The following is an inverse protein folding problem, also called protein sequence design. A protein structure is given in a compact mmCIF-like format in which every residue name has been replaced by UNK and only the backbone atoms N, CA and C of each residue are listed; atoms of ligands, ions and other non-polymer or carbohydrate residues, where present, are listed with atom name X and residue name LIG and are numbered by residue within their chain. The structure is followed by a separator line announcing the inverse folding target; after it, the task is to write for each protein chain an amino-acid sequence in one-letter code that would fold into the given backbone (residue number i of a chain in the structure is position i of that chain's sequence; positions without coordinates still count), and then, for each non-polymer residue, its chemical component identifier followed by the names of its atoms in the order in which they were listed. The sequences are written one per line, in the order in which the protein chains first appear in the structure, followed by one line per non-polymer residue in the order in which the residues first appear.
data_IF_669003616927
#
_entry.id   IF_669003616927
#
_cell.length_a   1.000
_cell.length_b   1.000
_cell.length_c   1.000
_cell.angle_alpha   90.00
_cell.angle_beta   90.00
_cell.angle_gamma   90.00
#
_symmetry.space_group_name_H-M   'P 1'
#
loop_
_entity.id
_entity.type
_entity.pdbx_description
1 polymer ?
#
# COMPACT_ATOMS: atom_id res chain seq x y z
N UNK A 1 20.19 -12.98 -20.11
CA UNK A 1 18.58 -12.57 -20.59
C UNK A 1 17.48 -12.67 -19.36
N UNK A 2 17.15 -11.50 -18.87
CA UNK A 2 16.13 -10.91 -17.76
C UNK A 2 14.71 -11.93 -17.82
N UNK A 3 14.57 -12.87 -17.29
CA UNK A 3 13.06 -13.24 -17.39
C UNK A 3 12.64 -12.52 -16.99
N UNK A 4 11.77 -12.00 -17.70
CA UNK A 4 10.37 -10.95 -16.95
C UNK A 4 9.39 -11.40 -16.18
N UNK A 5 9.32 -12.05 -15.12
CA UNK A 5 8.45 -12.17 -14.26
C UNK A 5 7.36 -10.99 -14.20
N UNK A 6 6.05 -11.00 -14.69
CA UNK A 6 5.44 -10.30 -15.09
C UNK A 6 5.13 -10.04 -13.69
N UNK A 7 5.41 -9.02 -13.03
CA UNK A 7 4.93 -8.43 -11.86
C UNK A 7 3.57 -8.39 -11.31
N UNK A 8 2.63 -8.98 -10.57
CA UNK A 8 1.49 -9.20 -9.82
C UNK A 8 0.61 -7.64 -10.22
N UNK A 9 -0.20 -7.07 -10.30
CA UNK A 9 -1.14 -6.01 -10.29
C UNK A 9 -0.90 -5.36 -8.56
N UNK A 10 -0.37 -4.43 -8.72
CA UNK A 10 -0.09 -3.73 -7.25
C UNK A 10 -2.21 -3.56 -6.11
N UNK A 11 -1.51 -3.73 -4.92
CA UNK A 11 -2.33 -3.98 -3.69
C UNK A 11 -2.79 -2.62 -3.25
N UNK A 12 -4.41 -2.99 -3.77
CA UNK A 12 -5.33 -1.80 -3.36
C UNK A 12 -6.55 -2.29 -2.03
N UNK A 13 -7.57 -1.21 -2.38
CA UNK A 13 -8.00 -1.42 -0.67
C UNK A 13 -7.90 -1.31 0.52
N UNK A 14 -8.14 -1.71 1.13
CA UNK A 14 -8.16 -1.49 2.74
C UNK A 14 -6.85 -2.68 3.64
N UNK A 15 -6.21 -1.89 3.76
CA UNK A 15 -4.95 -2.93 4.80
C UNK A 15 -4.92 -4.24 5.20
N UNK A 16 -6.71 -4.90 5.50
CA UNK A 16 -7.21 -6.42 5.49
C UNK A 16 -6.78 -6.88 4.09
N UNK A 17 -7.24 -6.03 2.87
CA UNK A 17 -7.39 -6.32 1.59
C UNK A 17 -6.22 -6.22 0.86
N UNK A 18 -5.59 -5.76 0.95
CA UNK A 18 -4.38 -5.64 0.77
C UNK A 18 -3.22 -6.61 1.22
N UNK A 19 -3.72 -6.94 2.67
CA UNK A 19 -2.85 -8.40 3.48
C UNK A 19 -3.37 -9.64 2.49
N UNK A 20 -4.65 -9.90 2.06
CA UNK A 20 -5.24 -10.93 1.63
C UNK A 20 -4.36 -10.91 -0.13
N UNK A 21 -4.51 -10.32 -0.55
CA UNK A 21 -3.39 -9.76 -2.25
C UNK A 21 -2.39 -10.36 -1.96
N UNK A 22 -1.80 -9.91 -0.95
CA UNK A 22 -0.04 -10.25 -1.14
C UNK A 22 0.34 -11.69 -0.42
N UNK A 23 -0.75 -12.21 0.68
CA UNK A 23 -0.71 -13.88 0.50
C UNK A 23 -1.15 -14.38 -0.72
N UNK A 24 -1.96 -14.00 -1.53
CA UNK A 24 -2.50 -14.70 -2.92
C UNK A 24 -1.13 -14.93 -3.88
N UNK A 25 -0.50 -13.55 -3.60
CA UNK A 25 0.44 -13.23 -4.65
C UNK A 25 1.90 -14.17 -4.50
N UNK A 26 2.18 -13.67 -2.49
CA UNK A 26 3.29 -14.86 -1.96
C UNK A 26 3.24 -16.48 -2.64
N UNK A 27 1.61 -17.01 -2.58
CA UNK A 27 1.42 -17.94 -2.92
C UNK A 27 1.76 -18.77 -3.98
N UNK A 28 1.78 -17.85 -5.16
CA UNK A 28 1.43 -17.98 -6.90
C UNK A 28 3.29 -17.88 -7.01
N UNK A 29 4.07 -17.32 -5.52
CA UNK A 29 5.77 -17.35 -6.25
C UNK A 29 6.52 -16.43 -5.49
N UNK A 30 7.74 -16.25 -5.99
CA UNK A 30 8.10 -15.38 -5.44
C UNK A 30 7.89 -13.98 -6.00
N UNK A 31 7.81 -13.00 -5.06
CA UNK A 31 7.70 -11.58 -5.87
C UNK A 31 8.81 -10.51 -5.85
N UNK A 32 8.69 -9.74 -6.76
CA UNK A 32 9.96 -8.97 -7.03
C UNK A 32 10.67 -8.21 -5.75
N UNK A 33 11.62 -7.86 -5.63
CA UNK A 33 11.93 -6.95 -4.41
C UNK A 33 11.68 -5.15 -4.74
N UNK A 34 11.20 -5.50 -6.60
CA UNK A 34 11.12 -3.74 -6.63
C UNK A 34 9.16 -3.72 -6.61
N UNK A 35 8.60 -4.28 -7.02
CA UNK A 35 7.20 -4.43 -6.55
C UNK A 35 6.97 -4.37 -5.25
N UNK A 36 7.80 -5.19 -4.48
CA UNK A 36 7.55 -5.12 -2.96
C UNK A 36 7.88 -3.75 -2.27
N UNK A 37 8.64 -2.75 -2.74
CA UNK A 37 8.93 -1.50 -2.65
C UNK A 37 7.78 -0.29 -2.90
N UNK A 38 7.74 -0.59 -4.59
CA UNK A 38 6.69 -0.14 -4.58
C UNK A 38 5.24 -0.13 -4.17
N UNK A 39 5.08 -1.54 -3.24
CA UNK A 39 3.69 -1.40 -2.61
C UNK A 39 3.88 -0.63 -1.44
N UNK A 40 5.20 -0.66 -0.81
CA UNK A 40 5.37 -0.05 0.64
C UNK A 40 5.57 1.43 0.23
N UNK A 41 5.99 1.61 -0.89
CA UNK A 41 5.80 3.51 -1.00
C UNK A 41 4.17 3.64 -1.64
N UNK A 42 3.36 3.52 -1.78
CA UNK A 42 1.97 3.51 -1.92
C UNK A 42 1.30 3.30 -0.55
N UNK A 43 1.83 2.56 0.33
CA UNK A 43 0.95 2.17 1.32
C UNK A 43 1.34 3.34 2.50
N UNK A 44 2.59 3.51 2.62
CA UNK A 44 3.27 5.01 3.46
C UNK A 44 2.71 6.24 2.66
N UNK A 45 2.46 6.56 1.58
CA UNK A 45 1.84 7.72 0.85
C UNK A 45 0.35 7.82 1.34
N UNK A 46 -0.39 6.47 1.47
CA UNK A 46 -1.97 6.48 2.18
C UNK A 46 -1.40 6.95 3.38
N UNK A 47 -1.15 6.58 4.01
CA UNK A 47 -0.78 6.73 5.57
C UNK A 47 -0.28 8.20 5.69
N UNK A 48 0.45 8.57 4.99
CA UNK A 48 1.20 10.01 5.23
C UNK A 48 -0.36 11.01 4.96
N UNK A 49 -1.22 10.62 3.81
CA UNK A 49 -2.57 11.37 3.43
C UNK A 49 -3.31 11.27 4.40
N UNK A 50 -3.81 10.24 4.77
CA UNK A 50 -4.58 9.98 6.59
C UNK A 50 -4.08 10.72 7.46
N UNK A 51 -2.85 10.80 7.72
CA UNK A 51 -2.10 11.70 8.94
C UNK A 51 -2.76 12.83 8.87
N UNK A 52 -2.96 13.50 7.27
CA UNK A 52 -3.02 14.91 7.09
C UNK A 52 -4.38 14.88 7.29
N UNK A 53 -5.15 14.04 6.68
CA UNK A 53 -6.63 14.15 6.98
C UNK A 53 -7.15 14.55 8.49
N UNK A 54 -6.59 13.86 9.60
CA UNK A 54 -7.08 13.54 10.97
C UNK A 54 -6.56 14.93 11.53
N UNK A 55 -4.90 15.48 11.08
CA UNK A 55 -4.50 16.53 11.88
C UNK A 55 -5.44 18.17 11.45
N UNK A 56 -5.91 18.13 10.17
CA UNK A 56 -7.09 18.71 9.63
C UNK A 56 -8.40 18.89 10.25
N UNK A 57 -9.15 18.04 11.00
CA UNK A 57 -9.96 17.61 11.70
C UNK A 57 -9.91 17.99 13.23
N UNK A 58 -8.87 17.94 13.71
CA UNK A 58 -8.43 18.26 14.67
C UNK A 58 -8.73 19.97 14.77
N UNK A 59 -7.78 20.56 13.97
CA UNK A 59 -7.86 22.15 14.02
C UNK A 59 -8.61 22.58 14.17
N UNK A 60 -9.85 21.83 12.76
CA UNK A 60 -11.15 22.61 12.87
C UNK A 60 -12.36 22.85 14.30
N UNK A 61 -12.05 21.52 15.24
CA UNK A 61 -12.42 21.38 16.87
C UNK A 61 -12.47 22.12 17.38
N UNK A 62 -11.11 23.05 17.35
CA UNK A 62 -10.70 24.03 18.78
C UNK A 62 -11.17 24.91 18.41
N UNK A 63 -11.99 25.80 17.57
CA UNK A 63 -12.43 27.03 17.07
C UNK A 63 -13.73 27.16 17.66
N UNK A 64 -14.89 26.01 18.13
CA UNK A 64 -16.56 26.06 18.83
C UNK A 64 -15.71 26.43 20.20
#
# INVERSE_FOLDING_TARGET
MANARSDPADLHGTADERRRQLDEHAASGSLSAEWLRRQLDSTLDAWSSDETELDVDKERKVDF
#
